data_IF_313170062625
#
_entry.id   IF_313170062625
#
_cell.length_a   1.000
_cell.length_b   1.000
_cell.length_c   1.000
_cell.angle_alpha   90.00
_cell.angle_beta   90.00
_cell.angle_gamma   90.00
#
_symmetry.space_group_name_H-M   'P 1'
#
loop_
_entity.id
_entity.type
_entity.pdbx_description
1 polymer ?
#
# COMPACT_ATOMS: atom_id res chain seq x y z
N UNK A 1 29.64 -2.93 -14.52
CA UNK A 1 28.69 -3.78 -14.54
C UNK A 1 28.49 -3.64 -15.61
N UNK A 2 27.99 -5.20 -16.42
CA UNK A 2 27.23 -4.69 -17.80
C UNK A 2 25.79 -4.41 -17.35
N UNK A 3 24.96 -4.08 -17.61
CA UNK A 3 23.34 -3.44 -17.18
C UNK A 3 22.48 -4.01 -18.29
N UNK A 4 22.81 -5.77 -18.30
CA UNK A 4 21.68 -6.45 -19.16
C UNK A 4 20.61 -5.91 -18.70
N UNK A 5 19.94 -5.17 -20.26
CA UNK A 5 18.48 -4.97 -20.27
C UNK A 5 17.94 -6.03 -20.04
N UNK A 6 16.93 -6.21 -18.58
CA UNK A 6 16.04 -7.12 -19.17
C UNK A 6 15.15 -6.92 -19.81
N UNK A 7 15.13 -7.69 -21.02
CA UNK A 7 13.91 -8.07 -21.98
C UNK A 7 12.96 -8.63 -20.53
N UNK A 8 11.90 -7.08 -20.93
CA UNK A 8 10.62 -7.66 -20.55
C UNK A 8 9.65 -8.46 -20.67
N UNK A 9 9.13 -9.10 -20.44
CA UNK A 9 8.13 -10.34 -21.18
C UNK A 9 7.05 -9.65 -21.26
N UNK A 10 6.45 -10.19 -22.62
CA UNK A 10 5.26 -9.65 -23.64
C UNK A 10 3.83 -9.70 -22.61
N UNK A 11 3.86 -10.32 -21.83
CA UNK A 11 2.74 -10.64 -21.19
C UNK A 11 2.86 -9.34 -20.14
N UNK A 12 4.08 -8.93 -19.59
CA UNK A 12 4.59 -7.65 -18.99
C UNK A 12 3.86 -6.81 -19.84
N UNK A 13 3.98 -6.53 -20.82
CA UNK A 13 4.10 -5.17 -22.06
C UNK A 13 2.63 -5.14 -21.97
N UNK A 14 1.84 -6.76 -22.34
CA UNK A 14 0.13 -6.14 -22.95
C UNK A 14 -0.26 -5.74 -21.12
N UNK A 15 0.09 -6.56 -20.03
CA UNK A 15 -0.93 -5.65 -19.08
C UNK A 15 -0.04 -3.91 -18.72
N UNK A 16 0.64 -3.67 -19.21
CA UNK A 16 1.25 -2.20 -19.12
C UNK A 16 0.52 -1.06 -20.34
N UNK A 17 0.25 -2.12 -21.04
CA UNK A 17 -0.87 -1.06 -21.75
C UNK A 17 -2.35 -1.27 -21.60
N UNK A 18 -2.93 -2.06 -20.07
CA UNK A 18 -3.81 -2.30 -20.08
C UNK A 18 -4.17 -0.88 -18.87
N UNK A 19 -2.82 -0.47 -18.59
CA UNK A 19 -2.91 0.85 -17.47
C UNK A 19 -3.71 2.22 -17.57
N UNK A 20 -4.78 2.78 -17.30
CA UNK A 20 -5.28 3.87 -17.73
C UNK A 20 -5.38 4.97 -16.79
N UNK A 21 -4.42 6.35 -17.26
CA UNK A 21 -4.14 7.49 -16.26
C UNK A 21 -6.03 7.57 -15.83
N UNK A 22 -6.71 7.74 -17.01
CA UNK A 22 -8.23 8.40 -16.63
C UNK A 22 -8.31 7.58 -14.86
N UNK A 23 -8.38 6.15 -15.26
CA UNK A 23 -8.57 5.48 -13.97
C UNK A 23 -8.05 6.01 -12.94
N UNK A 24 -6.14 5.99 -12.75
CA UNK A 24 -5.75 6.54 -11.73
C UNK A 24 -5.93 8.05 -11.24
N UNK A 25 -6.15 8.91 -12.45
CA UNK A 25 -6.62 10.31 -12.00
C UNK A 25 -7.86 9.90 -11.64
N UNK A 26 -8.92 9.65 -12.03
CA UNK A 26 -10.71 9.08 -11.39
C UNK A 26 -10.42 9.25 -10.06
N UNK A 27 -9.66 7.82 -9.51
CA UNK A 27 -9.60 7.23 -8.29
C UNK A 27 -8.83 8.72 -7.14
N UNK A 28 -7.60 9.44 -7.89
CA UNK A 28 -6.83 10.40 -7.06
C UNK A 28 -7.83 11.51 -7.16
N UNK A 29 -8.69 12.00 -7.55
CA UNK A 29 -9.54 13.17 -7.44
C UNK A 29 -10.59 12.96 -6.23
N UNK A 30 -11.11 11.26 -6.38
CA UNK A 30 -11.92 10.82 -5.78
C UNK A 30 -11.75 11.00 -4.31
N UNK A 31 -10.72 10.37 -3.82
CA UNK A 31 -10.22 10.05 -2.43
C UNK A 31 -9.48 11.03 -1.63
N UNK A 32 -9.34 12.21 -2.51
CA UNK A 32 -8.52 13.34 -2.21
C UNK A 32 -9.59 14.97 -2.82
N UNK A 33 -10.49 14.13 -2.81
CA UNK A 33 -11.89 15.49 -2.71
C UNK A 33 -12.63 15.20 -1.26
N UNK A 34 -12.43 14.24 0.10
CA UNK A 34 -12.40 14.23 1.50
C UNK A 34 -11.96 15.21 1.61
N UNK A 35 -12.69 16.05 2.53
CA UNK A 35 -11.98 17.29 3.17
C UNK A 35 -10.60 17.05 3.71
N UNK A 36 -10.70 15.55 4.68
CA UNK A 36 -9.51 15.36 5.35
C UNK A 36 -9.75 13.88 5.19
N UNK A 37 -8.40 12.71 4.88
CA UNK A 37 -8.46 11.37 5.74
C UNK A 37 -7.54 11.28 7.01
N UNK A 38 -7.36 12.62 8.02
CA UNK A 38 -6.65 12.07 9.07
C UNK A 38 -6.92 11.06 9.75
N UNK A 39 -6.63 10.24 10.45
CA UNK A 39 -7.14 9.14 11.07
C UNK A 39 -7.80 8.99 12.30
N UNK A 40 -8.08 10.45 13.22
CA UNK A 40 -9.05 10.61 14.32
C UNK A 40 -10.51 11.55 13.64
N UNK A 41 -10.13 12.08 12.21
CA UNK A 41 -11.19 12.21 11.26
C UNK A 41 -12.52 11.77 11.29
N UNK A 42 -13.60 12.33 11.35
CA UNK A 42 -14.83 11.61 10.96
C UNK A 42 -14.97 11.10 9.69
N UNK A 43 -14.04 10.67 8.73
CA UNK A 43 -14.12 10.94 7.50
C UNK A 43 -13.49 9.20 7.70
N UNK A 44 -12.34 8.75 8.47
CA UNK A 44 -11.09 8.20 7.98
C UNK A 44 -12.49 6.64 7.72
N UNK A 45 -13.29 6.09 8.07
CA UNK A 45 -14.01 5.17 8.79
C UNK A 45 -14.76 5.00 7.22
N UNK A 46 -14.98 6.73 6.63
CA UNK A 46 -16.41 6.28 5.57
C UNK A 46 -15.44 5.83 4.21
N UNK A 47 -14.16 6.61 4.07
CA UNK A 47 -12.97 6.21 3.08
C UNK A 47 -12.57 4.51 3.33
N UNK A 48 -12.44 3.84 4.44
CA UNK A 48 -12.24 2.67 4.57
C UNK A 48 -13.32 1.77 3.78
N UNK A 49 -14.74 1.96 3.79
CA UNK A 49 -15.81 1.58 3.67
C UNK A 49 -15.97 1.52 1.82
N UNK A 50 -15.59 2.76 1.61
CA UNK A 50 -15.06 3.39 -0.20
C UNK A 50 -14.37 2.24 -0.74
N UNK A 51 -12.88 2.30 0.00
CA UNK A 51 -11.69 1.56 -0.45
C UNK A 51 -12.21 -0.27 -0.12
N UNK A 52 -13.04 -0.96 0.63
CA UNK A 52 -13.78 -2.28 0.22
C UNK A 52 -14.64 -2.07 -0.63
N UNK A 53 -15.28 -0.86 -0.89
CA UNK A 53 -16.25 -1.16 -1.61
C UNK A 53 -15.95 -1.23 -3.28
N UNK A 54 -14.79 -0.81 -3.78
CA UNK A 54 -13.67 -0.42 -4.96
C UNK A 54 -13.61 -2.31 -5.11
N UNK A 55 -12.93 -2.71 -4.04
CA UNK A 55 -12.47 -4.32 -4.64
C UNK A 55 -13.95 -5.37 -4.53
N UNK A 56 -14.67 -5.05 -4.37
CA UNK A 56 -16.01 -5.56 -4.64
C UNK A 56 -16.57 -5.23 -6.00
N UNK A 57 -16.50 -3.76 -6.14
CA UNK A 57 -16.62 -3.48 -7.73
C UNK A 57 -15.61 -4.31 -8.98
N UNK A 58 -14.57 -4.37 -8.42
CA UNK A 58 -13.77 -5.00 -9.25
C UNK A 58 -13.99 -6.67 -9.04
N UNK A 59 -14.68 -7.33 -8.55
CA UNK A 59 -14.83 -8.57 -8.36
C UNK A 59 -14.00 -9.34 -7.43
N UNK A 60 -13.55 -8.93 -6.59
CA UNK A 60 -12.61 -9.61 -5.35
C UNK A 60 -14.19 -10.02 -4.26
N UNK A 61 -13.59 -11.07 -4.24
CA UNK A 61 -14.45 -11.26 -2.68
C UNK A 61 -13.83 -11.88 -1.79
N UNK A 62 -12.66 -11.94 -1.57
CA UNK A 62 -12.14 -12.03 -0.36
C UNK A 62 -11.24 -10.58 0.13
N UNK A 63 -11.95 -10.05 1.11
CA UNK A 63 -11.76 -8.22 1.30
C UNK A 63 -12.58 -8.16 2.41
N UNK A 64 -11.95 -8.09 3.53
CA UNK A 64 -11.55 -8.04 5.09
C UNK A 64 -11.30 -6.32 5.62
N UNK A 65 -11.79 -6.41 6.93
CA UNK A 65 -11.38 -5.28 7.64
C UNK A 65 -10.49 -5.71 8.33
N UNK A 66 -8.70 -5.79 8.89
CA UNK A 66 -8.33 -5.83 9.92
C UNK A 66 -8.27 -4.90 10.98
N UNK A 67 -9.15 -4.85 12.08
CA UNK A 67 -9.90 -3.78 13.00
C UNK A 67 -8.69 -4.16 13.85
N UNK A 68 -8.31 -2.94 15.04
CA UNK A 68 -7.41 -2.47 15.77
C UNK A 68 -8.16 -1.50 16.45
N UNK A 69 -7.51 -1.50 18.13
CA UNK A 69 -8.00 -0.17 18.84
C UNK A 69 -6.90 0.80 19.31
N UNK A 70 -6.59 2.13 18.84
CA UNK A 70 -5.68 2.73 19.54
C UNK A 70 -6.32 4.10 20.26
N UNK A 71 -5.26 4.03 21.29
CA UNK A 71 -5.94 5.07 22.31
C UNK A 71 -4.53 6.61 21.68
N UNK A 72 -5.29 8.16 20.93
CA UNK A 72 -4.50 8.83 20.65
C UNK A 72 -4.79 10.08 21.26
N UNK A 73 -3.75 10.89 21.78
CA UNK A 73 -4.22 12.01 23.02
C UNK A 73 -5.36 11.46 23.83
N UNK A 74 -5.70 10.59 24.09
CA UNK A 74 -6.41 10.18 25.50
C UNK A 74 -7.87 9.61 25.08
N UNK A 75 -8.44 10.10 23.85
CA UNK A 75 -9.39 9.44 23.19
C UNK A 75 -8.94 7.76 22.40
N UNK A 76 -9.67 7.09 22.40
CA UNK A 76 -10.07 5.63 22.02
C UNK A 76 -10.30 5.30 20.28
N UNK A 77 -9.60 4.78 19.42
CA UNK A 77 -10.59 5.07 18.06
C UNK A 77 -10.10 3.15 17.50
N UNK A 78 -11.15 3.08 16.88
CA UNK A 78 -11.34 1.63 16.27
C UNK A 78 -10.84 2.24 14.93
N UNK A 79 -9.94 1.73 14.32
CA UNK A 79 -9.35 1.17 13.30
C UNK A 79 -9.47 0.52 12.14
N UNK A 80 -9.65 0.94 11.41
CA UNK A 80 -9.64 -0.67 9.95
C UNK A 80 -8.51 -0.50 9.03
N UNK A 81 -8.04 -1.53 9.03
CA UNK A 81 -6.76 -1.59 7.83
C UNK A 81 -7.46 -2.18 6.66
N UNK A 82 -7.43 -2.41 4.93
CA UNK A 82 -8.43 -2.85 4.24
C UNK A 82 -7.07 -3.92 3.65
N UNK A 83 -7.84 -5.39 3.44
CA UNK A 83 -6.77 -6.50 3.22
C UNK A 83 -8.01 -7.11 2.13
N UNK A 84 -7.38 -6.72 1.14
CA UNK A 84 -7.42 -7.98 -0.64
C UNK A 84 -6.94 -8.62 -0.46
N UNK A 85 -7.40 -10.29 -0.61
CA UNK A 85 -6.37 -11.32 -1.17
C UNK A 85 -6.40 -11.66 -2.52
N UNK A 86 -5.93 -11.93 -3.05
CA UNK A 86 -5.65 -12.92 -4.92
C UNK A 86 -5.33 -14.32 -4.61
N UNK A 87 -5.42 -15.25 -4.23
CA UNK A 87 -4.96 -16.38 -4.57
C UNK A 87 -3.89 -16.48 -6.02
N UNK A 88 -2.98 -17.34 -5.70
CA UNK A 88 -1.99 -17.62 -6.48
C UNK A 88 -2.07 -19.05 -6.92
N UNK A 89 -1.02 -19.75 -7.79
CA UNK A 89 -0.58 -21.10 -7.57
C UNK A 89 0.15 -21.55 -6.72
N UNK A 90 0.91 -20.57 -6.09
CA UNK A 90 1.55 -20.96 -4.66
C UNK A 90 1.02 -20.29 -3.65
N UNK A 91 0.66 -21.21 -2.86
CA UNK A 91 0.64 -20.90 -1.30
C UNK A 91 1.40 -20.33 -0.21
N UNK A 92 2.85 -20.53 -1.10
CA UNK A 92 3.81 -20.38 0.05
C UNK A 92 4.74 -18.96 -0.22
N UNK A 93 3.79 -18.98 -1.74
CA UNK A 93 4.27 -17.56 -1.76
C UNK A 93 3.41 -16.24 -1.97
N UNK A 94 4.09 -15.35 -0.94
CA UNK A 94 2.99 -14.23 -0.88
C UNK A 94 3.29 -12.69 -1.14
N UNK A 95 3.21 -12.06 -1.89
CA UNK A 95 3.40 -10.65 -1.87
C UNK A 95 2.89 -9.57 -1.85
N UNK A 96 2.73 -8.39 -0.79
CA UNK A 96 1.77 -7.50 0.46
C UNK A 96 2.31 -6.56 -0.61
N UNK A 97 1.61 -5.97 -1.09
CA UNK A 97 1.06 -4.74 -1.69
C UNK A 97 0.29 -3.84 -1.51
N UNK A 98 1.14 -2.54 -0.71
CA UNK A 98 0.59 -1.37 0.36
C UNK A 98 0.67 -0.50 -0.18
N UNK A 99 -0.25 0.46 0.76
CA UNK A 99 0.18 1.98 0.81
C UNK A 99 -0.68 2.00 2.16
N UNK A 100 -0.55 3.31 3.01
CA UNK A 100 -1.64 3.97 3.31
C UNK A 100 -2.70 4.86 3.10
N UNK A 101 -3.72 5.17 3.45
CA UNK A 101 -4.64 5.87 2.94
C UNK A 101 -5.17 7.01 4.12
N UNK A 102 -4.83 7.30 5.03
CA UNK A 102 -4.82 8.34 5.61
C UNK A 102 -3.73 9.72 4.96
N UNK A 103 -4.48 10.65 5.76
CA UNK A 103 -3.57 11.99 5.34
C UNK A 103 -3.76 13.31 6.34
N UNK A 104 -2.49 13.94 6.22
CA UNK A 104 -2.15 14.93 7.39
C UNK A 104 -1.55 16.17 6.94
N UNK A 105 -2.54 16.83 7.99
CA UNK A 105 -1.60 18.47 7.78
C UNK A 105 -0.24 18.50 8.65
N UNK A 106 0.31 19.30 8.17
CA UNK A 106 1.58 19.40 8.79
C UNK A 106 1.76 19.74 10.24
N UNK A 107 0.67 19.92 10.68
CA UNK A 107 0.58 20.52 12.37
C UNK A 107 -0.09 18.57 12.94
N UNK A 108 0.78 17.73 13.44
CA UNK A 108 0.25 16.24 13.79
C UNK A 108 -0.62 15.95 14.58
N UNK A 109 -1.18 17.42 15.47
CA UNK A 109 -2.85 16.78 15.91
C UNK A 109 -3.56 17.69 15.72
N UNK A 110 -3.70 18.47 14.31
CA UNK A 110 -5.06 18.77 13.55
C UNK A 110 -5.75 17.68 12.43
N UNK A 111 -6.66 17.50 13.19
CA UNK A 111 -7.61 16.22 12.79
C UNK A 111 -8.93 16.84 11.46
N UNK A 112 -8.70 18.20 11.86
CA UNK A 112 -9.84 19.15 11.19
C UNK A 112 -10.10 19.88 9.98
N UNK A 113 -8.81 20.21 9.71
CA UNK A 113 -7.97 21.12 8.53
C UNK A 113 -8.08 19.93 7.57
N UNK A 114 -8.38 20.76 6.29
CA UNK A 114 -8.39 20.18 4.76
C UNK A 114 -6.38 19.85 5.03
N UNK A 115 -7.06 18.28 4.37
CA UNK A 115 -5.75 17.55 4.15
C UNK A 115 -6.15 16.81 2.59
N UNK A 116 -5.80 17.05 1.88
CA UNK A 116 -6.22 16.32 0.36
C UNK A 116 -5.51 15.18 0.64
N UNK A 117 -4.01 15.19 1.04
CA UNK A 117 -3.10 14.19 0.74
C UNK A 117 -2.69 13.32 -0.79
N UNK A 118 -2.80 14.38 -1.83
CA UNK A 118 -2.54 13.62 -3.06
C UNK A 118 -1.73 13.12 -3.26
N UNK A 119 -0.73 13.39 -3.15
CA UNK A 119 0.60 12.74 -3.38
C UNK A 119 0.79 11.86 -1.86
N UNK A 120 0.39 12.22 -0.81
CA UNK A 120 0.64 11.24 0.05
C UNK A 120 -1.24 11.41 0.85
N UNK A 121 -1.44 9.96 0.65
CA UNK A 121 -0.82 9.12 -0.25
C UNK A 121 -2.05 8.37 -0.91
N UNK A 122 -2.63 9.26 -1.46
CA UNK A 122 -4.01 9.40 -2.38
C UNK A 122 -3.28 8.64 -3.49
N UNK A 123 -2.16 8.75 -4.03
CA UNK A 123 -1.28 8.41 -5.34
C UNK A 123 -0.75 6.95 -4.73
N UNK A 124 -0.24 6.52 -3.85
CA UNK A 124 -0.15 5.24 -3.76
C UNK A 124 -1.63 4.30 -3.63
N UNK A 125 -2.65 5.18 -3.13
CA UNK A 125 -3.89 4.71 -3.20
C UNK A 125 -4.61 4.02 -4.49
N UNK A 126 -4.52 4.88 -5.43
CA UNK A 126 -4.74 5.51 -6.74
C UNK A 126 -4.12 4.04 -7.63
N UNK A 127 -2.91 3.54 -7.71
CA UNK A 127 -1.83 3.50 -8.36
C UNK A 127 -2.62 1.52 -7.80
N UNK A 128 -2.64 1.52 -6.53
CA UNK A 128 -3.04 0.11 -6.01
C UNK A 128 -4.24 -0.44 -6.77
N UNK A 129 -5.45 0.73 -6.73
CA UNK A 129 -6.24 0.42 -7.51
C UNK A 129 -6.51 -0.14 -8.45
N UNK A 130 -5.81 0.70 -9.12
CA UNK A 130 -5.59 0.00 -11.02
C UNK A 130 -4.75 -1.12 -11.13
N UNK A 131 -3.35 -1.52 -10.87
CA UNK A 131 -2.95 -2.63 -10.35
C UNK A 131 -3.86 -3.89 -10.11
N UNK A 132 -4.15 -3.43 -8.78
CA UNK A 132 -6.04 -4.31 -8.81
C UNK A 132 -6.96 -4.76 -9.62
N UNK A 133 -7.30 -3.63 -10.36
CA UNK A 133 -8.21 -3.83 -11.71
C UNK A 133 -7.37 -4.57 -12.75
N UNK A 134 -6.36 -5.00 -13.01
CA UNK A 134 -5.33 -5.01 -13.89
C UNK A 134 -5.50 -6.70 -13.98
N UNK A 135 -4.77 -6.59 -12.35
CA UNK A 135 -4.54 -8.34 -12.20
C UNK A 135 -5.99 -9.05 -11.57
N UNK A 136 -6.80 -8.20 -11.46
CA UNK A 136 -7.84 -9.14 -11.19
C UNK A 136 -8.50 -10.82 -12.08
N UNK A 137 -7.90 -10.41 -13.69
CA UNK A 137 -8.44 -11.37 -14.35
C UNK A 137 -7.24 -12.86 -14.62
N UNK A 138 -6.07 -12.25 -13.71
CA UNK A 138 -4.72 -12.73 -14.43
C UNK A 138 -4.43 -14.07 -13.25
N UNK A 139 -3.75 -15.05 -13.79
CA UNK A 139 -3.20 -16.35 -13.05
C UNK A 139 -1.78 -15.48 -12.75
N UNK A 140 -1.41 -15.72 -11.48
CA UNK A 140 -0.32 -15.69 -10.82
C UNK A 140 0.14 -16.52 -10.00
N UNK A 141 1.40 -16.71 -9.95
CA UNK A 141 2.25 -17.77 -9.58
C UNK A 141 1.99 -17.02 -7.83
N UNK A 142 2.65 -15.94 -7.13
CA UNK A 142 2.02 -15.90 -5.60
C UNK A 142 1.12 -15.45 -5.52
N UNK A 143 0.51 -16.21 -4.37
CA UNK A 143 -0.32 -15.22 -3.69
C UNK A 143 -0.38 -13.47 -3.59
N UNK A 144 -1.31 -12.50 -3.81
CA UNK A 144 -1.28 -11.19 -3.55
C UNK A 144 -2.13 -10.97 -2.65
N UNK A 145 -1.24 -9.67 -1.36
CA UNK A 145 -2.69 -9.20 -0.56
C UNK A 145 -2.24 -7.49 -0.38
N UNK A 146 -3.40 -7.17 -1.19
CA UNK A 146 -3.44 -5.57 -1.37
C UNK A 146 -3.85 -5.05 0.12
N UNK A 147 -2.83 -4.25 0.76
CA UNK A 147 -3.28 -4.06 1.97
C UNK A 147 -3.07 -2.01 2.18
N UNK A 148 -4.28 -1.64 3.07
CA UNK A 148 -4.55 -0.04 3.00
C UNK A 148 -4.02 0.20 4.65
N UNK A 149 -3.57 0.69 4.98
CA UNK A 149 -2.94 1.08 5.50
C UNK A 149 -3.78 1.72 6.59
N UNK A 150 -4.21 2.46 7.69
CA UNK A 150 -4.60 3.70 8.47
C UNK A 150 -3.87 4.03 9.71
N UNK A 151 -3.53 5.22 9.68
CA UNK A 151 -2.77 5.89 11.11
C UNK A 151 -1.18 5.70 10.57
N UNK A 152 -0.44 5.78 9.57
CA UNK A 152 0.47 5.46 9.22
C UNK A 152 1.09 6.97 9.82
N UNK A 153 0.70 8.08 9.47
CA UNK A 153 0.68 9.45 9.58
C UNK A 153 1.02 9.63 11.71
N UNK A 154 0.33 9.07 12.24
CA UNK A 154 -0.02 8.77 13.25
C UNK A 154 0.99 7.93 14.23
N UNK A 155 2.38 7.28 13.42
CA UNK A 155 3.22 6.45 13.71
C UNK A 155 3.38 4.96 13.30
N UNK A 156 3.20 4.90 12.21
CA UNK A 156 3.14 3.20 11.70
C UNK A 156 1.91 2.61 12.07
N UNK A 157 0.42 2.88 12.40
CA UNK A 157 -0.28 2.41 13.64
C UNK A 157 -0.94 1.10 13.11
N UNK A 158 -1.33 1.27 11.68
CA UNK A 158 -2.10 -0.19 11.50
C UNK A 158 -0.78 -0.81 10.90
N UNK A 159 0.13 -0.76 10.00
CA UNK A 159 1.21 -1.54 9.74
C UNK A 159 1.97 -2.18 10.54
N UNK A 160 2.18 -1.56 12.19
CA UNK A 160 2.39 -2.26 13.01
C UNK A 160 1.57 -2.93 13.69
N UNK A 161 0.55 -2.87 13.83
CA UNK A 161 -0.52 -3.90 14.37
C UNK A 161 -0.76 -5.50 13.42
N UNK A 162 -0.84 -5.19 11.83
CA UNK A 162 -1.02 -6.00 10.82
C UNK A 162 -0.16 -6.70 11.31
N UNK A 163 1.42 -6.30 11.10
CA UNK A 163 2.71 -6.89 11.09
C UNK A 163 2.50 -8.14 12.29
N UNK A 164 2.32 -7.15 13.16
CA UNK A 164 1.93 -8.44 14.61
C UNK A 164 0.79 -9.17 14.69
N UNK A 165 -0.78 -8.75 13.93
CA UNK A 165 -1.49 -10.05 13.74
C UNK A 165 -0.72 -11.14 12.98
N UNK A 166 0.28 -10.88 11.79
CA UNK A 166 0.63 -11.76 10.62
C UNK A 166 1.85 -12.35 11.14
N UNK A 167 2.33 -12.19 12.39
CA UNK A 167 3.13 -12.80 13.02
C UNK A 167 2.55 -13.96 14.08
N UNK A 168 1.11 -13.53 14.84
CA UNK A 168 0.87 -14.35 15.59
C UNK A 168 0.32 -15.40 14.59
N UNK A 169 -0.73 -15.11 13.47
CA UNK A 169 -1.63 -16.11 13.21
C UNK A 169 -1.29 -16.71 12.17
N UNK A 170 0.25 -16.07 11.35
CA UNK A 170 0.80 -16.71 9.62
C UNK A 170 1.92 -17.24 10.40
N UNK A 171 2.61 -18.68 10.66
CA UNK A 171 3.80 -19.21 10.54
C UNK A 171 4.05 -18.83 9.02
N UNK A 172 4.11 -17.63 8.01
CA UNK A 172 4.40 -17.84 6.93
C UNK A 172 5.86 -17.49 6.52
N UNK A 173 6.63 -18.26 6.13
CA UNK A 173 8.05 -18.26 5.95
C UNK A 173 8.30 -17.24 5.45
N UNK A 174 8.11 -16.79 4.43
CA UNK A 174 8.48 -14.96 3.13
C UNK A 174 7.85 -14.79 2.59
N UNK A 175 6.97 -13.24 3.19
CA UNK A 175 6.30 -12.29 2.19
C UNK A 175 7.56 -11.91 1.67
N UNK A 176 7.36 -11.19 0.77
CA UNK A 176 7.85 -9.54 -0.20
C UNK A 176 6.62 -8.80 0.39
N UNK A 177 7.53 -7.41 0.24
CA UNK A 177 7.10 -6.45 0.34
C UNK A 177 7.06 -5.28 -0.42
N UNK A 178 5.77 -4.49 -1.03
CA UNK A 178 6.17 -3.04 -1.65
C UNK A 178 5.08 -2.01 -1.48
N UNK A 179 5.76 -1.32 -0.85
CA UNK A 179 4.89 -0.32 -0.36
C UNK A 179 5.07 0.95 -1.36
N UNK A 180 3.55 1.42 -1.32
CA UNK A 180 3.96 2.58 -2.72
C UNK A 180 2.97 3.79 -2.08
N UNK A 181 4.46 4.84 -1.64
CA UNK A 181 4.29 6.05 -1.00
C UNK A 181 4.90 6.94 -2.00
N UNK A 182 3.80 8.42 -2.14
CA UNK A 182 4.62 9.34 -2.82
C UNK A 182 4.64 8.75 -3.79
N UNK A 183 3.78 8.49 -5.26
CA UNK A 183 4.43 7.73 -5.88
C UNK A 183 3.63 8.96 -7.62
N UNK A 184 2.53 10.29 -6.98
CA UNK A 184 2.48 10.72 -7.96
C UNK A 184 3.23 12.26 -8.61
N UNK A 185 4.36 12.39 -7.64
CA UNK A 185 5.08 13.86 -7.83
C UNK A 185 6.00 13.35 -9.11
N UNK A 186 6.45 14.27 -9.91
CA UNK A 186 7.03 13.96 -11.06
C UNK A 186 8.59 14.01 -10.30
N UNK A 187 9.15 12.90 -11.11
CA UNK A 187 10.65 13.06 -10.51
C UNK A 187 11.46 14.33 -11.54
N UNK A 188 12.62 14.66 -10.87
CA UNK A 188 13.23 15.57 -11.93
C UNK A 188 13.94 14.61 -13.12
N UNK A 189 13.83 13.65 -13.52
CA UNK A 189 14.26 12.47 -14.63
C UNK A 189 13.18 11.62 -14.45
N UNK A 190 12.37 12.22 -15.84
CA UNK A 190 11.42 11.62 -15.79
C UNK A 190 11.67 9.82 -16.36
N UNK A 191 10.66 9.55 -16.11
CA UNK A 191 11.13 7.42 -16.21
C UNK A 191 11.73 6.96 -15.32
N UNK A 192 12.28 7.67 -14.33
CA UNK A 192 12.63 7.31 -13.27
C UNK A 192 11.84 6.46 -11.87
N UNK A 193 11.70 5.63 -10.75
CA UNK A 193 11.38 5.40 -9.79
C UNK A 193 12.37 5.60 -8.78
N UNK A 194 12.00 6.27 -7.75
CA UNK A 194 12.76 5.87 -6.36
C UNK A 194 12.34 4.85 -5.24
N UNK A 195 13.37 3.40 -5.64
CA UNK A 195 13.15 2.43 -4.69
C UNK A 195 13.72 2.88 -3.57
N UNK A 196 12.98 2.36 -2.59
CA UNK A 196 13.06 2.52 -1.16
C UNK A 196 13.38 1.08 -0.66
N UNK A 197 14.49 0.41 0.15
CA UNK A 197 14.51 -0.72 0.77
C UNK A 197 15.30 -1.00 1.84
N UNK A 198 14.54 -1.78 2.76
CA UNK A 198 15.92 -2.02 3.94
C UNK A 198 17.08 -2.53 3.69
N UNK A 199 18.33 -1.35 4.05
CA UNK A 199 19.56 -1.14 3.91
C UNK A 199 20.49 -1.37 4.98
N UNK A 200 20.38 -1.49 5.59
CA UNK A 200 21.25 -1.43 7.33
C UNK A 200 21.71 -0.43 8.00
N UNK A 201 21.13 0.50 6.90
CA UNK A 201 21.63 2.43 7.63
C UNK A 201 21.02 3.10 8.45
N UNK A 202 19.63 2.78 8.85
CA UNK A 202 18.75 3.51 9.78
C UNK A 202 18.21 2.37 10.61
N UNK A 203 19.08 2.08 12.42
CA UNK A 203 18.92 1.43 12.85
C UNK A 203 17.78 1.85 14.04
N UNK A 204 17.18 3.03 13.67
CA UNK A 204 15.98 3.11 13.93
C UNK A 204 14.55 2.34 13.98
N UNK A 205 14.83 2.06 12.65
CA UNK A 205 13.52 1.14 11.73
C UNK A 205 14.16 0.15 11.07
N UNK A 206 15.19 -0.43 11.16
CA UNK A 206 15.59 -1.78 10.78
C UNK A 206 15.52 -2.79 11.51
N UNK A 207 14.86 -3.71 12.23
CA UNK A 207 14.92 -4.37 13.18
C UNK A 207 15.07 -6.09 13.29
N UNK A 208 15.27 -5.73 12.12
CA UNK A 208 15.44 -7.28 11.70
C UNK A 208 15.84 -7.55 10.22
N UNK A 209 17.71 -7.38 10.94
CA UNK A 209 18.67 -7.28 10.10
C UNK A 209 19.13 -8.64 9.15
N UNK A 210 18.31 -9.85 9.89
CA UNK A 210 18.54 -10.81 8.79
C UNK A 210 17.94 -10.98 7.69
N UNK A 211 16.73 -10.00 6.61
CA UNK A 211 16.18 -10.27 5.84
C UNK A 211 16.95 -8.50 4.75
N UNK A 212 18.08 -8.22 5.53
CA UNK A 212 18.79 -6.92 4.34
C UNK A 212 19.16 -7.74 3.54
N UNK A 213 19.41 -8.76 3.16
CA UNK A 213 20.39 -9.46 2.02
C UNK A 213 19.48 -9.52 1.24
N UNK A 214 18.43 -9.96 1.25
CA UNK A 214 17.01 -10.12 0.47
C UNK A 214 16.50 -9.00 0.16
N UNK A 215 16.04 -8.16 1.21
CA UNK A 215 15.83 -6.69 0.67
C UNK A 215 16.87 -5.82 -0.38
N UNK A 216 18.28 -5.81 -0.09
CA UNK A 216 18.77 -5.37 -1.06
C UNK A 216 18.98 -6.30 -2.71
N UNK A 217 18.82 -7.45 -2.59
CA UNK A 217 18.67 -8.49 -3.38
C UNK A 217 17.59 -7.80 -4.45
N UNK A 218 15.97 -7.81 -3.52
CA UNK A 218 15.08 -7.42 -4.20
C UNK A 218 14.86 -6.12 -4.93
N UNK A 219 15.33 -5.16 -3.93
CA UNK A 219 15.13 -3.62 -4.74
C UNK A 219 16.14 -3.66 -5.94
N UNK A 220 17.29 -4.30 -6.20
CA UNK A 220 18.15 -4.45 -7.27
C UNK A 220 17.70 -4.52 -8.50
N UNK A 221 16.31 -5.36 -8.09
CA UNK A 221 16.24 -6.15 -9.69
C UNK A 221 14.92 -5.17 -9.76
N UNK A 222 14.41 -4.46 -8.93
CA UNK A 222 12.65 -3.39 -9.07
C UNK A 222 13.95 -2.20 -10.40
#
# INVERSE_FOLDING_TARGET
>A
MSTKKLEVDDAIKSLLREVSSDNIKFNLITISSYHTRYTRSKYINEVAEWLKNQFKIMGYQDVSFHTYRENIDGDDYDLKNIVCKKDGINNECVIIVCTHYDSRVKKLRDSTSRAPGANDNASGVSAILEIVRILHKQKLYCNLQFVFFSGEEQGLLGSKHYAKFLKENNNVSKYRLINLDMVGYPQLNPGSVIVERDNNTKLRYNKVRENDADSVKFGNIM
#
